data_IF_349681445576
#
_entry.id   IF_349681445576
#
_cell.length_a   1.000
_cell.length_b   1.000
_cell.length_c   1.000
_cell.angle_alpha   90.00
_cell.angle_beta   90.00
_cell.angle_gamma   90.00
#
_symmetry.space_group_name_H-M   'P 1'
#
loop_
_entity.id
_entity.type
_entity.pdbx_description
1 polymer ?
#
# COMPACT_ATOMS: atom_id res chain seq x y z
N UNK A 1 44.70 4.50 -16.64
CA UNK A 1 43.50 3.86 -15.53
C UNK A 1 43.07 3.45 -16.58
N UNK A 2 43.12 2.47 -17.02
CA UNK A 2 41.79 1.72 -18.11
C UNK A 2 41.74 0.32 -16.88
N UNK A 3 40.05 1.02 -16.64
CA UNK A 3 39.36 0.49 -15.95
C UNK A 3 38.96 -0.93 -16.23
N UNK A 4 39.84 -1.92 -15.32
CA UNK A 4 39.75 -2.99 -15.70
C UNK A 4 38.44 -3.97 -16.49
N UNK A 5 37.98 -4.85 -17.14
CA UNK A 5 36.76 -5.29 -17.80
C UNK A 5 36.01 -5.77 -16.51
N UNK A 6 36.65 -6.54 -15.65
CA UNK A 6 36.37 -6.90 -14.27
C UNK A 6 35.92 -6.30 -13.56
N UNK A 7 36.90 -4.96 -13.35
CA UNK A 7 36.31 -4.01 -12.16
C UNK A 7 34.82 -3.37 -12.77
N UNK A 8 34.54 -3.11 -13.96
CA UNK A 8 33.42 -2.77 -14.66
C UNK A 8 32.17 -3.47 -14.40
N UNK A 9 32.60 -4.79 -14.16
CA UNK A 9 30.99 -5.72 -14.30
C UNK A 9 30.68 -5.89 -12.51
N UNK A 10 32.11 -5.74 -11.67
CA UNK A 10 31.83 -6.25 -10.09
C UNK A 10 30.84 -4.62 -9.56
N UNK A 11 31.32 -3.28 -10.58
CA UNK A 11 30.27 -2.32 -10.18
C UNK A 11 28.81 -2.38 -10.75
N UNK A 12 28.80 -3.13 -11.46
CA UNK A 12 27.17 -2.89 -12.41
C UNK A 12 26.57 -3.90 -11.13
N UNK A 13 27.23 -5.12 -10.53
CA UNK A 13 27.13 -5.65 -9.53
C UNK A 13 26.41 -5.58 -8.66
N UNK A 14 27.77 -4.42 -8.00
CA UNK A 14 26.97 -3.83 -6.73
C UNK A 14 25.75 -2.58 -6.98
N UNK A 15 25.36 -1.86 -8.19
CA UNK A 15 24.46 -0.96 -8.82
C UNK A 15 23.19 -1.84 -8.39
N UNK A 16 23.14 -3.56 -8.98
CA UNK A 16 21.91 -3.97 -8.88
C UNK A 16 21.39 -4.14 -7.66
N UNK A 17 22.47 -4.47 -6.72
CA UNK A 17 22.13 -5.29 -5.57
C UNK A 17 21.35 -4.24 -4.74
N UNK A 18 21.78 -2.65 -4.77
CA UNK A 18 21.46 -1.24 -4.24
C UNK A 18 20.20 -1.24 -4.90
N UNK A 19 19.75 -1.80 -6.36
CA UNK A 19 18.64 -1.29 -6.83
C UNK A 19 17.78 -2.27 -6.18
N UNK A 20 18.06 -3.46 -5.84
CA UNK A 20 17.23 -4.20 -5.38
C UNK A 20 16.72 -4.06 -4.20
N UNK A 21 17.69 -3.41 -3.35
CA UNK A 21 17.33 -3.67 -1.95
C UNK A 21 16.41 -2.30 -1.84
N UNK A 22 16.44 -0.77 -2.99
CA UNK A 22 15.57 0.24 -2.42
C UNK A 22 14.29 -0.47 -3.57
N UNK A 23 14.18 -1.15 -4.32
CA UNK A 23 12.79 -1.98 -4.91
C UNK A 23 12.03 -3.06 -3.89
N UNK A 24 12.37 -3.27 -3.10
CA UNK A 24 12.04 -4.16 -1.71
C UNK A 24 11.65 -2.98 -0.75
N UNK A 25 11.89 -2.00 -0.66
CA UNK A 25 11.53 -0.78 0.17
C UNK A 25 10.23 -0.51 -0.41
N UNK A 26 10.33 -0.09 -1.58
CA UNK A 26 9.40 0.90 -2.55
C UNK A 26 7.90 -0.46 -2.73
N UNK A 27 8.60 -1.77 -2.79
CA UNK A 27 7.65 -2.41 -2.80
C UNK A 27 6.61 -3.17 -1.66
N UNK A 28 7.58 -2.28 -0.24
CA UNK A 28 6.40 -2.27 1.10
C UNK A 28 5.55 -1.21 1.73
N UNK A 29 6.32 -0.04 1.23
CA UNK A 29 5.42 1.24 0.91
C UNK A 29 4.38 1.04 0.29
N UNK A 30 4.62 0.61 -1.13
CA UNK A 30 3.13 0.61 -1.75
C UNK A 30 2.01 -0.43 -1.69
N UNK A 31 2.62 -1.69 -1.27
CA UNK A 31 1.52 -2.00 -0.37
C UNK A 31 1.50 -1.64 0.95
N UNK A 32 1.66 -0.62 2.05
CA UNK A 32 1.48 0.32 2.83
C UNK A 32 0.18 1.08 2.42
N UNK A 33 0.71 1.78 1.49
CA UNK A 33 -0.27 2.84 0.93
C UNK A 33 -1.53 2.26 0.36
N UNK A 34 -1.40 1.23 -0.32
CA UNK A 34 -2.32 0.18 -0.88
C UNK A 34 -3.70 -0.18 -0.08
N UNK A 35 -3.52 -0.18 1.45
CA UNK A 35 -4.26 -0.77 2.67
C UNK A 35 -4.91 0.76 2.95
N UNK A 36 -4.12 1.94 3.13
CA UNK A 36 -4.95 2.43 3.48
C UNK A 36 -5.50 3.43 2.41
N UNK A 37 -5.05 3.50 1.45
CA UNK A 37 -6.03 3.87 0.20
C UNK A 37 -7.54 3.21 0.04
N UNK A 38 -7.25 2.14 0.79
CA UNK A 38 -8.29 0.99 0.37
C UNK A 38 -9.06 1.27 1.57
N UNK A 39 -8.69 1.51 3.04
CA UNK A 39 -9.16 2.03 4.28
C UNK A 39 -9.92 3.03 3.62
N UNK A 40 -9.52 4.04 3.19
CA UNK A 40 -10.08 5.18 2.83
C UNK A 40 -10.82 5.24 2.04
N UNK A 41 -11.46 4.17 0.74
CA UNK A 41 -12.19 4.35 -0.08
C UNK A 41 -13.59 3.34 0.15
N UNK A 42 -13.29 2.40 1.71
CA UNK A 42 -14.58 1.69 2.04
C UNK A 42 -15.27 2.90 2.98
N UNK A 43 -14.29 3.45 3.91
CA UNK A 43 -15.14 4.78 4.36
C UNK A 43 -16.03 5.88 3.61
N UNK A 44 -15.38 6.20 2.53
CA UNK A 44 -16.49 6.91 1.45
C UNK A 44 -17.25 6.55 0.64
N UNK A 45 -16.89 5.42 0.40
CA UNK A 45 -18.25 4.46 -0.23
C UNK A 45 -19.46 4.36 0.92
N UNK A 46 -18.82 4.24 2.72
CA UNK A 46 -20.01 4.41 3.58
C UNK A 46 -20.94 5.82 3.53
N UNK A 47 -20.43 6.38 3.28
CA UNK A 47 -20.55 7.92 3.65
C UNK A 47 -21.45 8.37 2.17
N UNK A 48 -21.04 7.91 1.21
CA UNK A 48 -21.74 8.02 -0.11
C UNK A 48 -23.47 6.79 0.06
N UNK A 49 -22.68 5.62 0.77
CA UNK A 49 -24.35 4.44 0.73
C UNK A 49 -25.17 5.50 2.19
N UNK A 50 -24.93 5.81 3.03
CA UNK A 50 -26.00 6.76 4.20
C UNK A 50 -26.34 7.81 3.23
N UNK A 51 -26.12 8.87 2.35
CA UNK A 51 -26.32 10.09 1.97
C UNK A 51 -27.51 9.48 0.93
N UNK A 52 -26.89 8.24 0.09
CA UNK A 52 -28.41 7.61 -1.14
C UNK A 52 -29.57 7.16 -0.39
N UNK A 53 -29.27 6.48 0.97
CA UNK A 53 -30.51 6.11 1.64
C UNK A 53 -31.36 7.00 2.12
N UNK A 54 -30.64 8.39 2.26
CA UNK A 54 -31.56 9.64 2.94
C UNK A 54 -32.46 10.47 1.54
N UNK A 55 -31.82 10.22 0.24
CA UNK A 55 -31.70 10.53 -0.66
C UNK A 55 -33.12 9.61 -0.97
N UNK A 56 -33.44 8.63 -1.01
CA UNK A 56 -34.09 7.76 -1.33
C UNK A 56 -35.23 7.63 -0.26
N UNK A 57 -35.23 7.63 1.15
CA UNK A 57 -35.85 7.84 2.13
C UNK A 57 -36.53 9.08 1.66
N UNK A 58 -36.17 10.42 1.47
CA UNK A 58 -36.93 11.89 0.91
C UNK A 58 -37.66 11.86 -0.18
N UNK A 59 -37.36 10.83 -1.58
CA UNK A 59 -38.16 10.08 -2.39
C UNK A 59 -39.24 9.47 -2.18
N UNK A 60 -39.24 9.02 -1.29
CA UNK A 60 -40.34 7.95 -1.01
C UNK A 60 -41.52 8.92 0.20
N UNK A 61 -40.85 9.84 1.30
CA UNK A 61 -41.93 10.90 1.71
C UNK A 61 -42.42 11.82 0.43
N UNK A 62 -41.91 12.21 -0.43
CA UNK A 62 -42.23 13.27 -1.39
C UNK A 62 -43.45 12.20 -2.27
N UNK A 63 -43.29 10.54 -2.28
CA UNK A 63 -44.33 10.01 -3.41
C UNK A 63 -45.67 10.26 -2.15
N UNK A 64 -45.47 10.23 -0.56
CA UNK A 64 -46.58 9.73 0.08
C UNK A 64 -47.30 11.07 0.09
N UNK A 65 -46.53 12.31 0.15
CA UNK A 65 -46.78 13.92 0.01
C UNK A 65 -47.59 13.98 -1.16
N UNK A 66 -47.03 13.33 -2.00
CA UNK A 66 -48.36 13.52 -3.79
C UNK A 66 -49.05 12.54 -3.79
N UNK A 67 -49.28 11.86 -2.94
CA UNK A 67 -51.12 10.88 -2.72
C UNK A 67 -51.58 11.42 -2.12
N UNK A 68 -51.17 11.76 -0.74
CA UNK A 68 -51.71 12.73 0.05
C UNK A 68 -52.64 14.13 -0.09
N UNK A 69 -51.86 14.57 -1.29
CA UNK A 69 -52.44 16.00 -1.85
C UNK A 69 -53.83 15.93 -3.03
N UNK A 70 -53.67 14.21 -3.34
CA UNK A 70 -54.48 13.95 -4.51
C UNK A 70 -55.64 13.38 -3.35
N UNK A 71 -56.03 13.10 -2.60
CA UNK A 71 -56.75 12.50 -1.82
C UNK A 71 -57.49 13.43 -1.19
N UNK A 72 -59.39 13.59 -0.56
CA UNK A 72 -59.84 14.44 0.36
C UNK A 72 -58.90 14.13 1.81
N UNK A 73 -59.39 15.55 2.67
CA UNK A 73 -58.31 15.80 3.67
C UNK A 73 -58.83 14.44 4.71
N UNK A 74 -59.40 14.15 4.83
CA UNK A 74 -60.30 12.24 5.55
C UNK A 74 -59.53 11.68 5.09
N UNK A 75 -59.35 10.83 3.92
CA UNK A 75 -59.29 9.60 3.44
C UNK A 75 -58.15 8.49 3.67
N UNK A 76 -56.52 9.50 4.30
CA UNK A 76 -55.76 8.67 4.33
C UNK A 76 -54.49 9.70 5.10
N UNK A 77 -54.04 8.40 6.12
CA UNK A 77 -52.98 9.37 7.08
C UNK A 77 -52.06 7.92 6.77
N UNK A 78 -50.61 9.00 6.42
CA UNK A 78 -49.72 7.83 5.97
C UNK A 78 -48.41 8.33 6.88
N UNK A 79 -48.73 8.87 8.34
CA UNK A 79 -47.79 8.81 9.32
C UNK A 79 -47.07 7.55 9.70
N UNK A 80 -47.80 6.49 10.16
CA UNK A 80 -47.53 5.58 10.48
C UNK A 80 -46.35 4.39 9.46
N UNK A 81 -46.74 4.74 7.87
CA UNK A 81 -45.95 4.39 7.00
C UNK A 81 -44.81 5.02 6.66
N UNK A 82 -44.74 6.39 6.81
CA UNK A 82 -43.73 7.78 7.39
C UNK A 82 -42.56 6.93 8.25
N UNK A 83 -42.76 6.86 9.48
CA UNK A 83 -42.40 6.04 10.61
C UNK A 83 -41.83 4.90 9.96
N UNK A 84 -42.69 3.72 9.71
CA UNK A 84 -42.02 2.41 9.17
C UNK A 84 -40.70 2.70 8.05
N UNK A 85 -41.04 3.40 7.10
CA UNK A 85 -39.74 3.63 6.88
C UNK A 85 -38.76 4.28 6.64
N UNK A 86 -39.03 5.47 7.85
CA UNK A 86 -37.97 5.92 8.60
C UNK A 86 -36.99 4.89 9.46
N UNK A 87 -37.54 4.36 10.36
CA UNK A 87 -37.23 3.02 11.30
C UNK A 87 -36.19 2.26 10.32
N UNK A 88 -37.29 1.61 8.83
CA UNK A 88 -36.11 0.78 8.43
C UNK A 88 -34.85 1.20 7.47
N UNK A 89 -34.68 2.31 6.76
CA UNK A 89 -33.61 2.92 6.58
C UNK A 89 -32.84 2.92 7.55
N UNK A 90 -33.30 3.49 8.49
CA UNK A 90 -31.99 4.38 9.76
C UNK A 90 -31.69 2.57 10.51
N UNK A 91 -32.21 1.55 10.49
CA UNK A 91 -31.81 0.48 11.27
C UNK A 91 -30.82 -0.11 9.98
N UNK A 92 -31.67 -0.15 8.85
CA UNK A 92 -30.50 -0.31 7.93
C UNK A 92 -29.31 0.13 8.28
N UNK A 93 -29.17 1.66 7.92
CA UNK A 93 -28.36 2.26 7.54
C UNK A 93 -26.82 2.15 8.97
N UNK A 94 -27.67 2.34 10.07
CA UNK A 94 -26.62 2.00 11.47
C UNK A 94 -26.21 0.62 11.70
N UNK A 95 -27.16 -0.47 11.23
CA UNK A 95 -26.66 -1.66 10.93
C UNK A 95 -25.42 -2.32 10.02
N UNK A 96 -25.49 -1.34 8.65
CA UNK A 96 -24.28 -0.84 8.10
C UNK A 96 -22.83 0.11 8.69
N UNK A 97 -23.56 1.01 9.01
CA UNK A 97 -22.52 1.75 9.27
C UNK A 97 -21.39 0.69 10.75
N UNK A 98 -22.10 0.26 11.62
CA UNK A 98 -21.29 -0.49 12.78
C UNK A 98 -20.33 -1.46 12.28
N UNK A 99 -21.00 -2.02 11.35
CA UNK A 99 -20.05 -3.18 10.35
C UNK A 99 -19.09 -2.97 9.97
N UNK A 100 -19.03 -1.66 9.12
CA UNK A 100 -18.30 -0.86 8.30
C UNK A 100 -17.04 -0.49 9.25
N UNK A 101 -17.37 0.25 10.38
CA UNK A 101 -16.53 0.61 11.31
C UNK A 101 -15.62 -0.67 11.85
N UNK A 102 -16.25 -1.57 12.47
CA UNK A 102 -15.87 -2.48 13.18
C UNK A 102 -14.51 -3.14 11.95
N UNK A 103 -14.90 -3.20 10.68
CA UNK A 103 -13.99 -3.73 9.56
C UNK A 103 -13.05 -2.32 9.60
N UNK A 104 -13.16 -0.98 9.78
CA UNK A 104 -11.97 -0.04 9.74
C UNK A 104 -11.26 -0.40 10.87
N UNK A 105 -12.17 -0.76 12.11
CA UNK A 105 -11.12 -0.81 13.18
C UNK A 105 -10.32 -1.97 13.14
N UNK A 106 -10.39 -3.03 12.79
CA UNK A 106 -10.22 -4.38 11.77
C UNK A 106 -8.49 -4.09 11.05
N UNK A 107 -9.18 -2.99 10.28
CA UNK A 107 -7.84 -2.94 9.07
C UNK A 107 -6.93 -1.96 9.69
N UNK A 108 -7.16 -0.98 10.21
CA UNK A 108 -6.09 -0.25 11.03
C UNK A 108 -5.51 -1.10 11.93
N UNK A 109 -5.49 -1.69 12.74
CA UNK A 109 -5.24 -2.80 13.64
C UNK A 109 -4.31 -3.63 12.50
N UNK A 110 -4.35 -4.10 11.82
CA UNK A 110 -4.01 -4.64 10.76
C UNK A 110 -3.17 -3.69 10.03
N UNK A 111 -2.99 -2.78 9.63
CA UNK A 111 -2.17 -1.55 9.12
C UNK A 111 -0.84 -1.70 10.08
N UNK A 112 -1.53 -1.26 11.36
CA UNK A 112 -0.01 -1.41 12.40
C UNK A 112 0.65 -2.49 12.29
N UNK A 113 -0.08 -3.72 12.67
CA UNK A 113 0.57 -4.61 11.89
C UNK A 113 1.49 -4.81 11.02
N UNK A 114 0.69 -4.53 9.90
CA UNK A 114 1.96 -5.09 8.89
C UNK A 114 3.45 -3.86 8.72
N UNK A 115 3.00 -2.28 9.30
CA UNK A 115 4.15 -1.33 9.92
C UNK A 115 4.90 -2.06 10.68
N UNK A 116 5.27 -2.78 11.70
CA UNK A 116 5.60 -3.25 12.53
C UNK A 116 6.78 -4.81 11.81
N UNK A 117 6.15 -5.57 10.98
CA UNK A 117 6.42 -6.53 9.99
C UNK A 117 6.99 -5.73 8.97
N UNK A 118 6.51 -4.56 8.33
CA UNK A 118 7.78 -4.41 7.43
C UNK A 118 8.66 -3.86 7.72
N UNK A 119 8.58 -3.11 8.70
CA UNK A 119 9.96 -2.59 9.50
C UNK A 119 11.14 -3.50 9.71
N UNK A 120 10.30 -4.24 10.69
CA UNK A 120 11.55 -5.54 10.73
C UNK A 120 12.06 -6.46 9.50
N UNK A 121 11.06 -6.39 8.47
CA UNK A 121 11.57 -7.56 7.15
C UNK A 121 12.34 -6.37 6.45
N UNK A 122 12.24 -4.58 6.83
CA UNK A 122 12.95 -4.21 6.07
C UNK A 122 14.25 -4.11 6.29
N UNK A 123 14.80 -4.30 8.01
CA UNK A 123 15.89 -4.27 8.75
C UNK A 123 16.84 -5.19 8.37
N UNK A 124 16.11 -6.11 8.10
CA UNK A 124 16.81 -8.13 7.85
C UNK A 124 17.04 -7.75 6.78
N UNK A 125 16.00 -7.14 5.45
CA UNK A 125 16.57 -6.77 3.97
C UNK A 125 18.10 -6.07 3.90
N UNK A 126 18.03 -5.03 4.84
CA UNK A 126 19.13 -3.97 4.88
C UNK A 126 20.50 -4.49 5.48
N UNK A 127 20.03 -5.17 6.57
CA UNK A 127 21.59 -6.19 7.01
C UNK A 127 22.10 -6.99 5.98
N UNK A 128 21.22 -7.72 5.30
CA UNK A 128 21.75 -8.79 4.13
C UNK A 128 22.64 -8.32 3.21
N UNK A 129 21.79 -7.19 2.82
CA UNK A 129 22.37 -6.13 1.51
C UNK A 129 23.76 -5.53 2.03
N UNK A 130 23.94 -5.57 2.96
CA UNK A 130 25.25 -4.45 3.65
C UNK A 130 25.76 -5.58 3.92
N UNK A 131 25.69 -6.96 4.35
CA UNK A 131 27.05 -7.93 4.20
C UNK A 131 27.01 -8.52 2.93
N UNK A 132 25.93 -8.35 2.12
CA UNK A 132 26.24 -8.75 0.65
C UNK A 132 27.31 -7.91 -0.15
N UNK A 133 27.22 -6.07 -0.11
CA UNK A 133 27.68 -5.22 -0.58
C UNK A 133 29.63 -5.58 0.61
N UNK A 134 29.46 -5.14 1.72
CA UNK A 134 31.04 -5.56 2.35
C UNK A 134 31.32 -6.91 1.33
N UNK A 135 31.01 -7.99 1.34
CA UNK A 135 31.35 -9.56 1.01
C UNK A 135 32.09 -8.86 -0.66
N UNK A 136 30.89 -8.49 -1.15
CA UNK A 136 31.44 -8.15 -2.92
C UNK A 136 32.21 -6.59 -3.02
N UNK A 137 32.79 -5.90 -1.92
CA UNK A 137 33.91 -5.01 -2.17
C UNK A 137 35.21 -5.71 -1.71
N UNK A 138 34.98 -6.45 -0.60
CA UNK A 138 36.12 -7.36 -0.36
C UNK A 138 36.63 -8.09 -1.39
N UNK A 139 35.78 -9.27 -2.37
CA UNK A 139 36.20 -9.61 -3.47
C UNK A 139 36.88 -8.59 -4.45
N UNK A 140 36.01 -7.74 -4.68
CA UNK A 140 36.69 -6.34 -5.57
C UNK A 140 38.46 -6.67 -5.16
N UNK A 141 38.87 -5.98 -3.89
CA UNK A 141 39.89 -5.40 -4.07
C UNK A 141 41.13 -6.76 -4.22
N UNK A 142 40.46 -7.57 -3.47
CA UNK A 142 41.14 -8.56 -4.25
C UNK A 142 41.31 -8.90 -5.24
N UNK A 143 40.24 -8.71 -6.29
CA UNK A 143 40.71 -9.30 -7.94
C UNK A 143 41.43 -7.83 -8.20
N UNK A 144 41.03 -6.93 -7.95
CA UNK A 144 41.85 -5.52 -8.30
C UNK A 144 43.71 -5.69 -7.96
N UNK A 145 43.77 -6.57 -6.61
CA UNK A 145 45.19 -6.88 -5.83
C UNK A 145 45.89 -7.82 -7.09
N UNK A 146 44.95 -8.67 -7.26
CA UNK A 146 45.52 -9.73 -8.23
C UNK A 146 46.01 -9.10 -10.28
N UNK A 147 44.52 -8.39 -10.49
CA UNK A 147 45.36 -7.77 -11.30
C UNK A 147 46.22 -6.46 -11.50
N UNK A 148 46.84 -6.30 -10.51
CA UNK A 148 47.78 -4.86 -10.83
C UNK A 148 48.94 -6.30 -10.67
N UNK A 149 49.22 -7.30 -9.52
CA UNK A 149 50.09 -8.09 -9.71
C UNK A 149 50.32 -8.82 -11.65
N UNK A 150 49.66 -8.71 -11.76
CA UNK A 150 50.02 -9.88 -13.17
C UNK A 150 50.61 -8.96 -13.88
N UNK A 151 50.02 -7.91 -14.10
CA UNK A 151 50.15 -6.44 -14.81
C UNK A 151 51.87 -6.24 -14.44
N UNK A 152 52.20 -6.23 -13.23
CA UNK A 152 53.74 -6.10 -12.85
C UNK A 152 54.14 -7.32 -13.16
N UNK A 153 54.16 -8.53 -13.17
CA UNK A 153 54.89 -9.61 -13.73
C UNK A 153 54.67 -9.66 -15.39
N UNK A 154 53.85 -8.77 -15.95
CA UNK A 154 53.93 -9.23 -17.35
C UNK A 154 55.07 -8.17 -17.93
N UNK A 155 54.92 -6.66 -17.51
CA UNK A 155 55.86 -5.54 -17.54
C UNK A 155 57.38 -5.99 -17.16
N UNK A 156 57.58 -6.71 -16.37
CA UNK A 156 58.72 -7.48 -15.42
C UNK A 156 59.34 -8.43 -16.72
N UNK A 157 58.36 -9.44 -17.79
CA UNK A 157 58.34 -10.57 -18.64
C UNK A 157 58.91 -9.58 -19.71
N UNK A 158 58.32 -7.95 -19.98
CA UNK A 158 58.49 -7.69 -21.21
C UNK A 158 59.64 -6.71 -21.69
N UNK A 159 60.53 -6.46 -20.10
CA UNK A 159 61.53 -5.94 -19.97
C UNK A 159 62.28 -6.58 -20.00
N UNK A 160 62.93 -7.79 -19.98
CA UNK A 160 64.09 -8.69 -19.76
C UNK A 160 63.87 -9.82 -21.37
N UNK A 161 63.13 -9.53 -21.83
CA UNK A 161 63.05 -9.98 -23.54
C UNK A 161 63.61 -8.74 -24.69
#
# INVERSE_FOLDING_TARGET
>A
MTQNPFTAVLDAQRTALEQSQRLTHDALEAQQTSISAFADAVETSSSLAESNAEMTKGAIHASFDALEASMPEEAADFGELRDLVDDGFDSATEAQSQSIDAYLDALEESEVAYEEFAASYSEVVDTSFDAALEAHEQVTENVSTVAENVEEAADEFDVSA
#
